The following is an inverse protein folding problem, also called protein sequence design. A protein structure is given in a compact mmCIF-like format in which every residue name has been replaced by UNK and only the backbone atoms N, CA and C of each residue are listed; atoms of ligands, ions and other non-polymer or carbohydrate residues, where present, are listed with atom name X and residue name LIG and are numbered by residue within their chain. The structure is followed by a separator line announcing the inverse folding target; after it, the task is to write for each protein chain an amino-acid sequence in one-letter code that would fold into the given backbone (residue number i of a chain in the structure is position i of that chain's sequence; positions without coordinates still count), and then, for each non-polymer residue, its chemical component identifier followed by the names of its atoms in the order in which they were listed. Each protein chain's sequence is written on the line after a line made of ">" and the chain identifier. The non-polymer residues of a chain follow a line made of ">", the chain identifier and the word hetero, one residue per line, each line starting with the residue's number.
data_IF_036767507795
#
_entry.id   IF_036767507795
#
_cell.length_a   1.000
_cell.length_b   1.000
_cell.length_c   1.000
_cell.angle_alpha   90.00
_cell.angle_beta   90.00
_cell.angle_gamma   90.00
#
_symmetry.space_group_name_H-M   'P 1'
#
loop_
_entity.id
_entity.type
_entity.pdbx_description
1 polymer ?
#
# COMPACT_ATOMS: atom_id res chain seq x y z
N UNK A 1 -9.92 -4.57 -9.34
CA UNK A 1 -9.71 -3.87 -8.24
C UNK A 1 -9.38 -5.13 -7.70
N UNK A 2 -7.98 -4.95 -6.58
CA UNK A 2 -7.44 -6.20 -5.71
C UNK A 2 -7.89 -5.58 -4.79
N UNK A 3 -7.82 -7.01 -3.43
CA UNK A 3 -8.19 -6.79 -2.15
C UNK A 3 -6.67 -7.64 -1.50
N UNK A 4 -6.52 -7.85 -0.89
CA UNK A 4 -5.40 -8.40 -0.13
C UNK A 4 -5.87 -8.16 1.49
N UNK A 5 -5.45 -9.32 2.30
CA UNK A 5 -6.15 -9.46 3.99
C UNK A 5 -4.43 -9.95 4.36
N UNK A 6 -4.70 -8.64 5.49
CA UNK A 6 -3.14 -8.99 6.74
C UNK A 6 -4.20 -9.16 7.44
N UNK A 7 -3.19 -9.85 9.00
CA UNK A 7 -3.78 -9.92 10.54
C UNK A 7 -2.54 -8.86 10.92
N UNK A 8 -3.31 -7.93 11.25
CA UNK A 8 -2.03 -7.35 12.06
C UNK A 8 -1.23 -7.71 13.62
N UNK A 9 0.02 -8.17 13.02
CA UNK A 9 0.67 -8.92 14.51
C UNK A 9 1.77 -7.45 15.25
N UNK A 10 2.39 -8.35 16.57
CA UNK A 10 3.21 -7.42 16.82
C UNK A 10 4.40 -6.34 16.04
N UNK A 11 4.85 -7.00 15.11
CA UNK A 11 5.64 -6.13 14.08
C UNK A 11 4.87 -5.27 13.17
N UNK A 12 3.39 -5.26 13.20
CA UNK A 12 2.67 -4.03 12.53
C UNK A 12 2.47 -2.80 13.37
N UNK A 13 2.63 -2.77 14.48
CA UNK A 13 2.27 -2.00 15.61
C UNK A 13 3.24 -0.70 15.38
N UNK A 14 2.52 0.36 15.86
CA UNK A 14 2.75 1.47 15.63
C UNK A 14 4.30 1.57 16.53
N UNK A 15 3.94 1.12 17.85
CA UNK A 15 5.45 0.91 18.40
C UNK A 15 6.52 0.02 17.96
N UNK A 16 6.28 -1.00 17.20
CA UNK A 16 7.33 -1.91 16.61
C UNK A 16 8.01 -1.01 14.91
N UNK A 17 6.93 -0.29 14.68
CA UNK A 17 7.60 0.38 13.44
C UNK A 17 8.20 1.62 13.39
N UNK A 18 8.08 1.98 14.55
CA UNK A 18 8.92 3.46 15.09
C UNK A 18 8.04 4.70 14.79
N UNK A 19 6.90 4.70 15.00
CA UNK A 19 6.03 5.57 14.34
C UNK A 19 5.11 6.04 15.25
N UNK A 20 4.85 5.69 16.70
CA UNK A 20 4.57 5.67 17.47
C UNK A 20 4.71 4.80 18.96
N UNK A 21 4.00 5.22 20.20
CA UNK A 21 4.29 4.34 21.13
C UNK A 21 3.37 3.16 21.49
N UNK A 22 2.20 2.89 20.70
CA UNK A 22 1.11 2.32 20.76
C UNK A 22 1.14 0.95 19.79
N UNK A 23 0.42 0.05 20.73
CA UNK A 23 0.40 -1.44 20.23
C UNK A 23 -1.03 -1.67 19.35
N UNK A 24 -1.19 -0.49 18.47
CA UNK A 24 -2.19 -0.75 17.69
C UNK A 24 -1.35 -0.95 16.03
N UNK A 25 -1.90 -1.41 14.45
CA UNK A 25 -1.26 -0.92 13.59
C UNK A 25 -0.47 0.80 13.19
N UNK A 26 0.44 0.50 12.95
CA UNK A 26 1.42 1.38 11.94
C UNK A 26 0.86 2.53 11.36
N UNK A 27 0.49 3.20 11.14
CA UNK A 27 0.11 3.95 10.07
C UNK A 27 1.20 3.86 8.51
N UNK A 28 2.65 3.55 9.11
CA UNK A 28 3.72 2.98 8.17
C UNK A 28 3.24 1.41 7.07
N UNK A 29 2.77 0.72 8.20
CA UNK A 29 2.64 -0.54 8.29
C UNK A 29 1.34 -0.70 6.95
N UNK A 30 0.54 0.14 7.55
CA UNK A 30 -1.04 0.62 6.86
C UNK A 30 -0.73 0.83 5.64
N UNK A 31 0.34 1.65 5.18
CA UNK A 31 0.47 2.28 3.62
C UNK A 31 1.20 1.01 3.05
N UNK A 32 1.81 0.27 3.98
CA UNK A 32 2.92 -0.57 3.02
C UNK A 32 1.99 -1.72 2.20
N UNK A 33 0.90 -2.16 3.36
CA UNK A 33 -0.33 -3.14 2.78
C UNK A 33 -1.15 -2.21 1.25
N UNK A 34 -1.19 -0.95 1.41
CA UNK A 34 -1.85 -0.53 0.88
C UNK A 34 -1.04 -0.49 -0.71
N UNK A 35 0.16 -0.03 -0.63
CA UNK A 35 1.45 -0.23 -1.60
C UNK A 35 1.22 -1.98 -2.49
N UNK A 36 1.33 -2.60 -1.09
CA UNK A 36 1.17 -3.85 -1.82
C UNK A 36 0.19 -4.10 -2.66
N UNK A 37 -1.19 -3.62 -2.23
CA UNK A 37 -2.51 -4.02 -2.76
C UNK A 37 -2.30 -3.12 -4.55
N UNK A 38 -1.32 -2.21 -4.45
CA UNK A 38 -1.32 -1.49 -6.06
C UNK A 38 -0.11 -1.92 -6.72
N UNK A 39 0.47 -2.95 -5.76
CA UNK A 39 1.48 -3.88 -6.75
C UNK A 39 1.07 -4.79 -7.46
N UNK A 40 0.11 -5.57 -6.80
CA UNK A 40 -0.71 -6.91 -6.93
C UNK A 40 -1.85 -5.88 -8.25
N UNK A 41 -2.57 -4.90 -7.94
CA UNK A 41 -3.32 -4.44 -9.15
C UNK A 41 -2.23 -4.62 -10.55
N UNK A 42 -1.29 -4.13 -11.09
CA UNK A 42 -0.25 -3.86 -11.39
C UNK A 42 0.03 -4.92 -12.40
N UNK A 43 0.09 -6.35 -11.42
CA UNK A 43 1.38 -7.21 -11.69
C UNK A 43 1.07 -8.31 -13.08
N UNK A 44 -0.09 -8.08 -13.37
CA UNK A 44 -0.33 -8.63 -14.65
C UNK A 44 -0.37 -7.84 -15.78
N UNK A 45 -0.05 -6.82 -16.09
CA UNK A 45 0.04 -5.67 -17.26
C UNK A 45 1.40 -5.16 -16.96
N UNK A 46 2.43 -5.20 -16.52
CA UNK A 46 3.77 -4.88 -16.23
C UNK A 46 4.24 -5.55 -17.64
N UNK A 47 5.41 -4.61 -18.24
CA UNK A 47 6.44 -5.71 -19.51
C UNK A 47 7.46 -6.20 -19.14
N UNK A 48 8.12 -7.55 -19.55
CA UNK A 48 9.22 -8.28 -18.95
C UNK A 48 10.24 -7.30 -18.47
N UNK A 49 10.92 -7.40 -17.46
CA UNK A 49 11.82 -6.53 -17.29
C UNK A 49 12.11 -5.22 -16.53
N UNK A 50 10.14 -5.02 -16.07
CA UNK A 50 9.91 -3.96 -15.43
C UNK A 50 8.77 -4.36 -13.93
N UNK A 51 9.29 -3.31 -13.30
CA UNK A 51 8.49 -3.32 -12.37
C UNK A 51 7.84 -1.83 -11.88
N UNK A 52 7.71 -1.76 -10.95
CA UNK A 52 6.36 -0.52 -10.11
C UNK A 52 7.32 0.16 -9.24
N UNK A 53 7.38 1.93 -9.06
CA UNK A 53 7.70 2.30 -7.88
C UNK A 53 6.82 3.17 -7.09
N UNK A 54 6.62 3.22 -6.10
CA UNK A 54 6.02 4.48 -5.48
C UNK A 54 6.77 5.81 -5.46
N UNK A 55 6.08 6.81 -6.12
CA UNK A 55 6.10 8.40 -6.34
C UNK A 55 5.68 9.44 -5.60
N UNK A 56 4.48 8.66 -4.92
CA UNK A 56 3.55 9.58 -4.08
C UNK A 56 2.43 9.14 -3.54
N UNK A 57 2.14 9.50 -2.42
CA UNK A 57 1.22 9.36 -1.10
C UNK A 57 0.49 10.30 -0.72
N UNK A 58 -1.11 10.01 -0.49
CA UNK A 58 -1.52 10.67 0.05
C UNK A 58 -2.88 10.02 1.30
N UNK A 59 -2.99 9.60 2.61
CA UNK A 59 -3.47 8.98 3.04
C UNK A 59 -4.34 9.19 4.68
N UNK A 60 -5.21 9.07 4.85
CA UNK A 60 -6.10 9.03 5.89
C UNK A 60 -6.39 7.90 6.90
N UNK A 61 -5.86 7.99 7.73
CA UNK A 61 -5.72 6.60 8.84
C UNK A 61 -6.84 6.88 10.07
N UNK A 62 -8.12 6.46 9.79
CA UNK A 62 -9.21 7.08 10.38
C UNK A 62 -9.65 6.38 11.33
N UNK A 63 -9.13 4.64 11.78
CA UNK A 63 -9.62 4.24 12.71
C UNK A 63 -8.46 3.03 13.41
N UNK A 64 -8.37 2.69 14.40
CA UNK A 64 -7.23 2.22 15.06
C UNK A 64 -7.48 0.23 14.81
N UNK A 65 -6.12 -0.44 14.89
CA UNK A 65 -6.60 -1.36 14.59
C UNK A 65 -5.60 -2.31 15.59
N UNK A 66 -6.39 -2.89 16.82
CA UNK A 66 -5.51 -3.55 17.38
C UNK A 66 -4.77 -5.33 16.82
N UNK A 67 -3.81 -5.63 17.90
CA UNK A 67 -3.61 -7.03 17.40
C UNK A 67 -4.46 -7.96 17.00
N UNK A 68 -4.28 -8.63 16.13
CA UNK A 68 -5.08 -10.07 16.11
C UNK A 68 -6.40 -9.38 15.05
N UNK A 69 -6.17 -8.15 14.55
CA UNK A 69 -7.15 -7.92 13.59
C UNK A 69 -7.21 -7.70 12.11
N UNK A 70 -8.11 -8.70 11.49
CA UNK A 70 -8.14 -8.71 10.35
C UNK A 70 -8.34 -6.91 9.58
N UNK A 71 -7.50 -7.08 8.18
CA UNK A 71 -7.38 -5.25 7.64
C UNK A 71 -7.51 -6.12 6.23
N UNK A 72 -8.35 -5.25 6.03
CA UNK A 72 -8.19 -5.72 4.42
C UNK A 72 -7.96 -4.41 3.52
N UNK A 73 -6.73 -4.54 2.62
CA UNK A 73 -6.22 -3.14 2.06
C UNK A 73 -6.42 -3.60 0.77
N UNK A 74 -7.30 -2.25 -0.08
CA UNK A 74 -7.76 -2.08 -1.61
C UNK A 74 -7.23 -1.62 -2.24
N UNK A 75 -6.76 -1.69 -3.91
CA UNK A 75 -6.51 -1.01 -4.61
C UNK A 75 -7.38 -0.58 -6.20
N UNK A 76 -7.55 0.72 -6.19
CA UNK A 76 -8.37 0.30 -7.69
C UNK A 76 -7.42 1.47 -8.46
N UNK A 77 -7.03 1.28 -9.79
CA UNK A 77 -6.48 2.45 -10.68
C UNK A 77 -7.47 3.16 -11.14
N UNK A 78 -7.44 4.36 -10.75
CA UNK A 78 -8.02 5.34 -11.47
C UNK A 78 -7.38 6.60 -12.33
N UNK A 79 -6.58 6.44 -12.72
CA UNK A 79 -5.79 6.94 -14.67
C UNK A 79 -4.63 6.03 -14.69
N UNK A 80 -4.23 6.42 -15.97
CA UNK A 80 -3.33 5.75 -16.65
C UNK A 80 -2.33 7.03 -17.27
N UNK A 81 -1.51 7.65 -17.60
CA UNK A 81 -0.78 8.78 -18.36
C UNK A 81 1.05 8.37 -18.00
N UNK A 82 1.15 7.57 -19.56
CA UNK A 82 2.42 7.08 -20.05
C UNK A 82 2.69 5.85 -19.05
N UNK A 83 3.85 6.09 -18.00
CA UNK A 83 4.54 5.31 -17.12
C UNK A 83 3.51 5.65 -15.75
N UNK A 84 3.11 6.79 -15.76
CA UNK A 84 2.59 6.26 -14.29
C UNK A 84 1.02 5.94 -14.41
N UNK A 85 0.92 5.46 -12.69
CA UNK A 85 -0.30 4.90 -12.77
C UNK A 85 -0.99 5.39 -10.96
N UNK A 86 -1.95 6.02 -11.39
CA UNK A 86 -2.93 6.22 -9.80
C UNK A 86 -3.27 5.60 -9.34
N UNK A 87 -3.68 5.24 -8.39
CA UNK A 87 -5.04 4.48 -7.28
C UNK A 87 -5.34 5.51 -6.58
N UNK A 88 -7.05 5.08 -6.56
CA UNK A 88 -7.65 5.22 -4.95
C UNK A 88 -7.34 3.83 -4.36
N UNK A 89 -7.24 3.92 -3.08
CA UNK A 89 -6.72 2.84 -1.93
C UNK A 89 -7.46 2.68 -1.05
N UNK A 90 -7.74 1.86 -0.02
CA UNK A 90 -8.82 2.25 1.01
C UNK A 90 -8.65 0.63 1.81
N UNK A 91 -8.71 1.14 3.05
CA UNK A 91 -8.31 -0.36 4.23
C UNK A 91 -9.61 -0.84 4.87
N UNK A 92 -10.31 -1.73 5.47
CA UNK A 92 -11.00 -2.06 6.13
C UNK A 92 -11.21 -3.03 7.13
N UNK A 93 -11.78 -3.07 8.56
CA UNK A 93 -11.92 -4.42 8.91
C UNK A 93 -13.18 -5.06 8.33
N UNK A 94 -13.31 -6.36 8.54
CA UNK A 94 -14.32 -7.30 8.24
C UNK A 94 -15.51 -7.00 8.40
N UNK A 95 -16.00 -6.28 9.45
CA UNK A 95 -17.14 -5.53 9.98
C UNK A 95 -17.71 -4.60 9.49
N UNK A 96 -16.52 -4.02 8.34
CA UNK A 96 -16.82 -2.98 7.25
C UNK A 96 -16.40 -0.92 7.71
N UNK A 97 -15.92 -1.40 9.00
CA UNK A 97 -14.74 -0.10 9.55
C UNK A 97 -13.95 0.25 8.58
N UNK A 98 -13.81 1.74 8.23
CA UNK A 98 -12.93 2.18 7.25
C UNK A 98 -11.67 2.26 8.28
N UNK A 99 -10.83 1.74 8.03
CA UNK A 99 -9.69 2.14 8.53
C UNK A 99 -8.80 2.74 7.79
N UNK A 100 -8.85 3.20 6.75
CA UNK A 100 -8.07 3.72 5.77
C UNK A 100 -8.37 4.67 4.72
N UNK A 101 -8.67 5.33 4.04
CA UNK A 101 -8.52 5.60 2.53
C UNK A 101 -7.32 6.84 1.67
N UNK A 102 -7.06 6.82 0.70
CA UNK A 102 -6.52 7.96 0.01
C UNK A 102 -6.10 7.41 -1.21
N UNK A 103 -4.57 7.69 -1.64
CA UNK A 103 -4.41 7.44 -3.18
C UNK A 103 -2.87 7.53 -3.07
N UNK A 104 -2.54 6.84 -3.99
CA UNK A 104 -1.09 6.46 -4.41
C UNK A 104 -0.63 6.46 -5.18
N UNK A 105 0.45 6.63 -6.34
CA UNK A 105 1.49 6.66 -7.25
C UNK A 105 2.38 6.41 -7.25
N UNK A 106 2.23 5.49 -8.72
CA UNK A 106 3.72 4.41 -8.85
C UNK A 106 4.14 4.71 -10.75
N UNK A 107 5.57 4.75 -10.91
CA UNK A 107 5.99 4.88 -11.71
C UNK A 107 6.34 3.44 -12.22
N UNK A 108 5.88 2.93 -13.55
CA UNK A 108 6.52 1.60 -14.59
C UNK A 108 7.86 2.37 -14.52
N UNK A 109 9.03 1.41 -13.96
CA UNK A 109 10.23 1.29 -14.55
C UNK A 109 11.12 0.05 -15.14
N UNK A 110 11.81 0.33 -15.62
CA UNK A 110 12.52 -0.31 -16.45
C UNK A 110 13.76 -1.05 -15.03
N UNK A 111 14.24 -2.53 -14.82
CA UNK A 111 14.73 -2.97 -13.73
C UNK A 111 16.19 -2.61 -13.67
N UNK A 112 16.73 -2.66 -14.79
CA UNK A 112 18.11 -2.61 -14.46
C UNK A 112 19.00 -1.14 -14.79
N UNK A 113 18.01 -0.45 -15.67
CA UNK A 113 18.14 1.63 -16.10
C UNK A 113 18.12 1.90 -14.66
N UNK A 114 16.44 1.51 -13.87
CA UNK A 114 16.07 2.37 -12.74
C UNK A 114 17.48 1.77 -11.37
N UNK A 115 17.94 0.79 -11.35
CA UNK A 115 18.85 0.31 -10.68
C UNK A 115 20.39 0.98 -10.66
N UNK A 116 20.78 0.78 -12.04
CA UNK A 116 21.82 1.85 -12.48
C UNK A 116 22.18 2.97 -12.17
N UNK A 117 21.00 4.11 -11.90
CA UNK A 117 20.83 5.25 -11.14
C UNK A 117 21.54 5.33 -10.04
N UNK A 118 21.69 3.99 -9.34
CA UNK A 118 22.46 4.21 -7.56
C UNK A 118 24.09 3.97 -7.77
N UNK A 119 24.56 3.73 -8.98
CA UNK A 119 26.48 3.98 -9.23
C UNK A 119 26.42 5.51 -9.07
#
# INVERSE_FOLDING_TARGET
>A
MVELHFTVTEADTAHAVGSGSLAVLGTPRLLAWLEAATCAALADDLPEGSTSVGTAVSIEHLAPSPLGALVIASAQVTGREGRVVRFAVSARHTDGVVVARGEITRAVVDVERFLGKLR
#
